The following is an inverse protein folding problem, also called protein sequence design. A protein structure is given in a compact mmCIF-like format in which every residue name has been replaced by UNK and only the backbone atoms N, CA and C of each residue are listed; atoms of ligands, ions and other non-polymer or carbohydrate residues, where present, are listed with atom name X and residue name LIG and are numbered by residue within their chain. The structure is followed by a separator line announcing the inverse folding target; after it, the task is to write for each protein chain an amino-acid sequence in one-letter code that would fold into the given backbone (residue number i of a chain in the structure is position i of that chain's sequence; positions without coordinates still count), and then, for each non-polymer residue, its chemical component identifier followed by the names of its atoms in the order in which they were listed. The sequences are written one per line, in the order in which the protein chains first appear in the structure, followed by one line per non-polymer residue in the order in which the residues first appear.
data_IF_960993742371
#
_entry.id   IF_960993742371
#
_cell.length_a   1.000
_cell.length_b   1.000
_cell.length_c   1.000
_cell.angle_alpha   90.00
_cell.angle_beta   90.00
_cell.angle_gamma   90.00
#
_symmetry.space_group_name_H-M   'P 1'
#
loop_
_entity.id
_entity.type
_entity.pdbx_description
1 polymer ?
#
# COMPACT_ATOMS: atom_id res chain seq x y z
N UNK A 1 -1.43 67.72 -46.83
CA UNK A 1 -1.07 67.05 -45.89
C UNK A 1 -0.75 65.79 -46.53
N UNK A 2 0.44 65.48 -46.58
CA UNK A 2 1.60 65.03 -47.69
C UNK A 2 1.94 63.63 -47.16
N UNK A 3 1.66 62.75 -48.15
CA UNK A 3 2.36 61.53 -48.15
C UNK A 3 3.61 61.70 -49.10
N UNK A 4 5.07 61.84 -48.86
CA UNK A 4 5.98 60.95 -50.20
C UNK A 4 7.64 61.25 -49.51
N UNK A 5 7.85 59.66 -49.12
CA UNK A 5 9.25 59.27 -49.56
C UNK A 5 10.50 60.06 -49.27
N UNK A 6 11.26 59.24 -48.55
CA UNK A 6 12.74 59.11 -48.01
C UNK A 6 13.48 57.97 -48.68
N UNK A 7 14.37 57.99 -49.49
CA UNK A 7 15.31 56.67 -50.10
C UNK A 7 15.95 56.10 -49.03
N UNK A 8 16.89 55.00 -49.00
CA UNK A 8 17.34 54.18 -50.09
C UNK A 8 17.99 53.07 -49.71
N UNK A 9 18.23 52.71 -51.31
CA UNK A 9 19.14 51.39 -51.70
C UNK A 9 19.59 49.80 -50.57
N UNK A 10 19.48 48.72 -51.81
CA UNK A 10 19.67 47.55 -51.95
C UNK A 10 20.97 47.91 -53.19
N UNK A 11 22.08 46.74 -53.26
CA UNK A 11 21.59 45.22 -53.98
C UNK A 11 21.93 44.32 -53.44
N UNK A 12 21.74 42.67 -53.87
CA UNK A 12 22.19 41.94 -53.90
C UNK A 12 23.26 41.23 -53.73
N UNK A 13 22.89 39.53 -53.19
CA UNK A 13 24.06 39.14 -53.39
C UNK A 13 23.94 37.12 -52.41
N UNK A 14 23.62 36.41 -53.77
CA UNK A 14 23.16 35.05 -54.07
C UNK A 14 22.51 33.95 -52.99
N UNK A 15 21.60 33.07 -53.39
CA UNK A 15 21.17 32.16 -52.80
C UNK A 15 22.33 31.34 -52.48
N UNK A 16 22.72 30.14 -51.21
CA UNK A 16 23.32 29.08 -51.45
C UNK A 16 22.29 28.22 -50.11
N UNK A 17 21.01 27.45 -50.90
CA UNK A 17 20.72 26.77 -49.66
C UNK A 17 21.78 25.42 -50.04
N UNK A 18 22.18 25.05 -48.63
CA UNK A 18 22.31 23.55 -48.20
C UNK A 18 22.12 23.18 -46.86
N UNK A 19 21.88 22.20 -46.15
CA UNK A 19 20.51 21.87 -45.23
C UNK A 19 22.13 21.55 -44.07
N UNK A 20 21.53 21.52 -42.46
CA UNK A 20 21.89 21.11 -41.73
C UNK A 20 21.07 20.96 -40.78
N UNK A 21 20.80 19.28 -40.36
CA UNK A 21 20.20 19.15 -39.25
C UNK A 21 18.83 19.33 -38.23
N UNK A 22 17.74 19.43 -38.84
CA UNK A 22 16.97 19.06 -38.16
C UNK A 22 17.28 17.93 -37.33
N UNK A 23 17.87 18.57 -35.63
CA UNK A 23 18.05 17.42 -34.83
C UNK A 23 16.83 17.14 -34.24
N UNK A 24 16.16 16.67 -34.86
CA UNK A 24 14.90 15.65 -34.38
C UNK A 24 15.77 14.61 -33.72
N UNK A 25 16.14 14.51 -32.55
CA UNK A 25 17.08 13.69 -31.89
C UNK A 25 15.29 12.66 -31.50
N UNK A 26 14.86 11.91 -32.22
CA UNK A 26 14.52 10.61 -31.98
C UNK A 26 14.89 10.16 -30.58
N UNK A 27 14.36 10.94 -29.87
CA UNK A 27 14.68 10.19 -28.43
C UNK A 27 13.44 9.19 -28.09
N UNK A 28 14.44 8.02 -28.63
CA UNK A 28 13.41 6.63 -28.26
C UNK A 28 12.51 6.91 -27.03
N UNK A 29 11.39 6.53 -26.87
CA UNK A 29 10.30 7.23 -26.10
C UNK A 29 10.97 6.14 -24.93
N UNK A 30 11.33 7.04 -23.56
CA UNK A 30 11.89 5.95 -22.44
C UNK A 30 10.92 4.89 -22.54
N UNK A 31 11.88 3.63 -22.25
CA UNK A 31 10.83 2.47 -22.09
C UNK A 31 10.11 2.49 -21.01
N UNK A 32 8.96 2.46 -21.27
CA UNK A 32 7.93 2.53 -20.42
C UNK A 32 7.65 0.83 -19.55
N UNK A 33 7.61 1.15 -18.75
CA UNK A 33 6.67 -0.30 -17.57
C UNK A 33 5.81 -1.04 -18.28
N UNK A 34 4.91 -0.60 -19.49
CA UNK A 34 3.81 -1.15 -19.86
C UNK A 34 4.41 -1.59 -21.21
N UNK A 35 5.02 -1.28 -21.45
CA UNK A 35 6.02 -1.88 -22.84
C UNK A 35 6.77 -3.54 -22.68
N UNK A 36 6.84 -3.50 -21.11
CA UNK A 36 7.35 -4.97 -21.13
C UNK A 36 6.03 -6.18 -21.24
N UNK A 37 6.42 -7.26 -21.43
CA UNK A 37 5.78 -8.28 -21.43
C UNK A 37 5.33 -8.65 -20.22
N UNK A 38 3.60 -8.83 -19.63
CA UNK A 38 3.11 -9.11 -18.85
C UNK A 38 3.84 -10.09 -17.58
N UNK A 39 4.74 -11.02 -18.00
CA UNK A 39 4.95 -11.83 -17.22
C UNK A 39 6.16 -10.80 -16.27
N UNK A 40 7.46 -9.97 -17.07
CA UNK A 40 8.19 -9.69 -16.23
C UNK A 40 7.38 -8.06 -15.89
N UNK A 41 6.21 -7.36 -16.03
CA UNK A 41 5.80 -6.77 -14.75
C UNK A 41 5.07 -7.34 -14.01
N UNK A 42 4.77 -8.55 -13.71
CA UNK A 42 4.26 -9.39 -12.83
C UNK A 42 5.29 -9.73 -11.99
N UNK A 43 6.36 -9.71 -12.22
CA UNK A 43 7.84 -10.27 -11.21
C UNK A 43 7.79 -8.33 -10.47
N UNK A 44 8.05 -7.50 -11.37
CA UNK A 44 8.41 -6.41 -10.39
C UNK A 44 7.34 -5.74 -9.60
N UNK A 45 6.08 -6.26 -10.02
CA UNK A 45 5.31 -6.02 -8.77
C UNK A 45 5.28 -7.17 -7.97
N UNK A 46 4.96 -7.98 -8.07
CA UNK A 46 5.94 -9.10 -7.07
C UNK A 46 6.90 -8.57 -5.90
N UNK A 47 8.08 -8.23 -6.64
CA UNK A 47 8.78 -7.87 -6.08
C UNK A 47 9.11 -6.47 -5.21
N UNK A 48 8.52 -5.58 -5.95
CA UNK A 48 8.07 -4.27 -5.26
C UNK A 48 7.36 -4.50 -4.31
N UNK A 49 5.94 -5.37 -3.95
CA UNK A 49 5.55 -5.54 -2.70
C UNK A 49 5.54 -6.81 -1.93
N UNK A 50 6.32 -7.63 -2.06
CA UNK A 50 6.85 -8.66 -1.35
C UNK A 50 7.92 -7.77 0.09
N UNK A 51 7.46 -8.35 1.34
CA UNK A 51 7.70 -7.60 2.38
C UNK A 51 7.61 -5.94 2.32
N UNK A 52 6.45 -5.63 2.28
CA UNK A 52 5.77 -4.54 2.32
C UNK A 52 4.50 -4.40 3.32
N UNK A 53 5.16 -3.25 4.38
CA UNK A 53 3.72 -3.47 4.99
C UNK A 53 2.74 -1.92 4.39
N UNK A 54 1.18 -1.67 4.60
CA UNK A 54 0.72 -0.26 4.52
C UNK A 54 -0.09 -0.04 5.95
N UNK A 55 -0.06 1.17 6.41
CA UNK A 55 -0.67 1.55 7.40
C UNK A 55 -2.25 1.88 6.96
N UNK A 56 -3.25 1.10 7.59
CA UNK A 56 -4.09 1.34 7.33
C UNK A 56 -4.59 2.34 8.63
N UNK A 57 -5.10 3.69 8.10
CA UNK A 57 -5.16 4.70 9.48
C UNK A 57 -7.11 5.42 8.73
N UNK A 58 -7.76 5.30 10.42
CA UNK A 58 -9.16 5.42 9.95
C UNK A 58 -9.08 6.84 9.55
N UNK A 59 -9.99 6.81 9.09
CA UNK A 59 -10.79 8.68 8.16
C UNK A 59 -10.83 9.50 8.93
N UNK A 60 -10.97 9.62 10.06
CA UNK A 60 -11.46 10.54 11.76
C UNK A 60 -10.35 10.88 11.64
N UNK A 61 -8.65 10.66 12.27
CA UNK A 61 -7.27 11.10 12.34
C UNK A 61 -7.40 12.28 11.34
N UNK A 62 -8.13 12.46 10.39
CA UNK A 62 -8.11 13.72 9.09
C UNK A 62 -9.28 14.73 9.33
N UNK A 63 -9.03 14.49 10.16
CA UNK A 63 -10.85 15.88 10.57
C UNK A 63 -11.20 16.63 11.74
N UNK A 64 -10.08 15.90 12.91
CA UNK A 64 -9.99 16.66 13.95
C UNK A 64 -8.89 17.84 13.77
N UNK A 65 -8.86 18.90 12.86
CA UNK A 65 -7.41 19.97 12.90
C UNK A 65 -6.78 20.48 14.10
N UNK A 66 -5.79 18.79 14.64
CA UNK A 66 -4.59 19.78 15.66
C UNK A 66 -3.45 18.78 14.71
N UNK A 67 -2.74 19.47 14.07
CA UNK A 67 -1.63 19.44 14.11
C UNK A 67 -1.23 18.27 12.45
N UNK A 68 -0.35 18.12 11.65
CA UNK A 68 -0.19 16.96 10.59
C UNK A 68 0.41 16.11 11.76
N UNK A 69 0.12 14.78 11.47
CA UNK A 69 0.63 13.76 12.52
C UNK A 69 2.09 14.33 11.73
N UNK A 70 3.54 14.42 12.61
CA UNK A 70 4.73 14.32 11.96
C UNK A 70 4.63 13.14 11.19
N UNK A 71 5.13 13.63 9.78
CA UNK A 71 5.49 12.97 8.80
C UNK A 71 6.37 11.79 9.10
N UNK A 72 5.95 10.70 9.32
CA UNK A 72 7.15 9.34 10.31
C UNK A 72 7.40 9.22 8.54
N UNK A 73 9.14 9.06 8.69
CA UNK A 73 9.92 8.53 7.42
C UNK A 73 8.96 7.28 6.79
N UNK A 74 8.12 6.81 7.74
CA UNK A 74 7.68 5.46 7.53
C UNK A 74 5.98 5.76 6.32
N UNK A 75 4.88 7.03 7.03
CA UNK A 75 4.60 7.12 5.74
C UNK A 75 4.79 7.87 4.15
N UNK A 76 6.37 8.54 4.27
CA UNK A 76 6.87 8.09 3.16
C UNK A 76 6.99 7.17 2.21
N UNK A 77 7.70 5.69 3.11
CA UNK A 77 7.39 4.67 2.20
C UNK A 77 7.08 3.62 1.93
N UNK A 78 5.46 4.01 2.25
CA UNK A 78 4.20 3.79 2.26
C UNK A 78 3.52 3.87 0.64
N UNK A 79 3.53 5.74 0.81
CA UNK A 79 3.70 6.16 -0.57
C UNK A 79 4.04 5.58 -1.34
N UNK A 80 5.22 5.45 -1.90
CA UNK A 80 5.80 4.62 -2.90
C UNK A 80 5.11 3.09 -3.56
N UNK A 81 4.55 2.58 -2.85
CA UNK A 81 3.85 1.22 -2.79
C UNK A 81 2.35 1.24 -3.11
N UNK A 82 1.70 2.35 -3.16
CA UNK A 82 0.00 2.69 -3.13
C UNK A 82 0.70 3.23 -4.72
N UNK A 83 1.93 4.34 -4.28
CA UNK A 83 1.96 4.72 -5.56
C UNK A 83 1.65 3.90 -7.16
N UNK A 84 2.42 3.31 -7.14
CA UNK A 84 1.88 2.35 -8.30
C UNK A 84 1.02 1.75 -8.59
N UNK A 85 -0.25 1.60 -7.53
CA UNK A 85 -1.45 1.29 -8.21
C UNK A 85 -2.28 2.30 -8.24
N UNK A 86 -1.47 4.07 -8.67
CA UNK A 86 -2.19 5.05 -9.00
C UNK A 86 -2.08 5.44 -9.97
N UNK A 87 -0.81 4.76 -10.58
CA UNK A 87 0.11 5.06 -12.17
C UNK A 87 -0.97 4.96 -12.96
N UNK A 88 -1.60 4.54 -13.61
CA UNK A 88 -3.06 4.09 -14.04
C UNK A 88 -3.73 2.79 -14.55
N UNK A 89 -4.58 2.75 -15.01
CA UNK A 89 -5.90 1.42 -15.05
C UNK A 89 -5.33 0.58 -14.95
N UNK A 90 -4.37 -0.27 -16.32
CA UNK A 90 -3.47 -1.25 -17.02
C UNK A 90 -2.69 -1.28 -15.52
N UNK A 91 -2.06 -0.94 -15.28
CA UNK A 91 -0.98 -0.79 -13.72
C UNK A 91 -2.05 -1.28 -12.46
N UNK A 92 -3.11 -0.45 -12.01
CA UNK A 92 -4.09 -0.66 -11.12
C UNK A 92 -4.55 -2.40 -11.20
N UNK A 93 -5.51 -2.34 -12.34
CA UNK A 93 -5.58 -3.79 -12.38
C UNK A 93 -4.98 -5.18 -12.48
N UNK A 94 -4.05 -5.15 -13.13
CA UNK A 94 -2.63 -5.79 -13.07
C UNK A 94 -1.94 -6.06 -11.55
N UNK A 95 -2.01 -5.07 -11.01
CA UNK A 95 -1.03 -5.18 -10.03
C UNK A 95 -2.05 -5.44 -8.60
N UNK A 96 -3.05 -5.23 -8.47
CA UNK A 96 -3.94 -5.12 -7.42
C UNK A 96 -3.93 -6.43 -6.79
N UNK A 97 -3.98 -7.76 -7.24
CA UNK A 97 -4.16 -8.66 -6.93
C UNK A 97 -2.78 -9.19 -5.94
N UNK A 98 -1.87 -9.11 -6.69
CA UNK A 98 -0.53 -9.17 -6.33
C UNK A 98 0.29 -7.99 -5.02
N UNK A 99 -0.31 -6.98 -5.19
CA UNK A 99 -0.39 -6.27 -4.25
C UNK A 99 -1.40 -6.55 -2.89
N UNK A 100 -2.55 -7.12 -3.14
CA UNK A 100 -3.61 -7.76 -2.07
C UNK A 100 -2.81 -9.41 -1.04
N UNK A 101 -2.02 -9.91 -2.07
CA UNK A 101 -1.39 -10.81 -2.18
C UNK A 101 -0.58 -10.81 -0.99
N UNK A 102 0.67 -9.65 -1.16
CA UNK A 102 1.79 -9.95 -0.71
C UNK A 102 2.24 -8.96 -0.07
N UNK A 103 1.01 -7.99 0.27
CA UNK A 103 1.47 -6.56 1.07
C UNK A 103 1.18 -6.88 2.69
N UNK A 104 1.31 -6.81 3.83
CA UNK A 104 0.54 -6.59 5.09
C UNK A 104 -0.34 -5.20 5.53
N UNK A 105 -1.61 -5.52 5.59
CA UNK A 105 -2.19 -4.46 6.18
C UNK A 105 -2.18 -4.29 7.33
N UNK A 106 -1.19 -3.09 7.48
CA UNK A 106 -1.27 -2.60 9.19
C UNK A 106 -2.69 -2.13 10.32
N UNK A 107 -3.03 -2.70 10.99
CA UNK A 107 -4.35 -2.42 11.59
C UNK A 107 -3.81 -2.06 13.43
N UNK A 108 -2.66 -2.02 13.37
CA UNK A 108 -2.42 -1.89 14.68
C UNK A 108 -2.78 -0.31 15.68
N UNK A 109 -3.18 0.76 14.75
CA UNK A 109 -4.12 1.62 15.22
C UNK A 109 -5.53 1.89 15.17
N UNK A 110 -6.04 0.63 15.15
CA UNK A 110 -7.07 -0.27 15.56
C UNK A 110 -7.21 -0.61 16.79
N UNK A 111 -8.45 -0.43 17.82
CA UNK A 111 -8.71 -1.45 18.87
C UNK A 111 -9.26 -2.93 18.49
N UNK A 112 -9.94 -2.72 17.81
CA UNK A 112 -10.68 -3.81 16.87
C UNK A 112 -10.67 -3.87 15.41
N UNK A 113 -10.80 -4.77 14.58
CA UNK A 113 -10.38 -5.20 13.31
C UNK A 113 -11.54 -4.82 12.58
N UNK A 114 -12.97 -4.23 13.07
CA UNK A 114 -14.27 -4.51 12.43
C UNK A 114 -14.12 -2.80 11.61
N UNK A 115 -13.36 -1.83 12.35
CA UNK A 115 -13.44 -0.18 12.18
C UNK A 115 -12.06 -0.22 10.84
N UNK A 116 -11.37 -1.28 11.13
CA UNK A 116 -10.35 -1.29 9.87
C UNK A 116 -10.62 -1.67 8.56
N UNK A 117 -11.62 -3.74 8.54
CA UNK A 117 -12.69 -3.66 7.63
C UNK A 117 -13.68 -2.52 6.57
N UNK A 118 -14.38 -1.83 7.66
CA UNK A 118 -15.04 -0.73 6.84
C UNK A 118 -14.23 0.48 6.32
N UNK A 119 -12.79 0.09 6.40
CA UNK A 119 -11.94 1.43 6.22
C UNK A 119 -11.33 1.02 4.85
N UNK A 120 -10.99 -0.53 4.63
CA UNK A 120 -10.93 -0.94 3.32
C UNK A 120 -11.42 -1.52 2.35
N UNK A 121 -12.82 -1.93 2.84
CA UNK A 121 -13.82 -1.84 1.96
C UNK A 121 -13.84 -3.08 1.57
N UNK A 122 -14.79 -3.91 1.07
CA UNK A 122 -15.20 -5.36 0.68
C UNK A 122 -13.91 -6.13 -0.47
N UNK A 123 -14.00 -4.83 -1.73
CA UNK A 123 -12.95 -4.98 -2.34
C UNK A 123 -11.51 -5.82 -2.21
N UNK A 124 -11.08 -4.77 -1.25
CA UNK A 124 -9.43 -5.30 -0.97
C UNK A 124 -9.67 -6.46 0.36
N UNK A 125 -10.51 -5.86 1.42
CA UNK A 125 -11.07 -7.61 2.25
C UNK A 125 -10.80 -8.60 1.73
N UNK A 126 -11.63 -8.58 0.50
CA UNK A 126 -11.60 -9.98 -0.15
C UNK A 126 -10.45 -10.87 -0.22
N UNK A 127 -9.27 -10.20 -0.99
CA UNK A 127 -8.10 -10.60 -1.01
C UNK A 127 -6.77 -10.16 -0.59
N UNK A 128 -6.95 -9.90 0.86
CA UNK A 128 -6.08 -9.46 1.57
C UNK A 128 -5.58 -10.76 2.22
N UNK A 129 -4.42 -11.30 2.41
CA UNK A 129 -3.65 -12.53 3.19
C UNK A 129 -3.17 -12.24 4.39
N UNK A 130 -2.70 -10.91 4.55
CA UNK A 130 -1.73 -11.03 5.59
C UNK A 130 -1.70 -9.25 6.36
N UNK A 131 -2.77 -9.26 7.43
CA UNK A 131 -2.37 -8.43 8.36
C UNK A 131 -1.78 -8.10 9.60
N UNK A 132 -1.12 -6.77 10.04
CA UNK A 132 -0.35 -6.80 11.44
C UNK A 132 -1.59 -6.12 12.41
N UNK A 133 -1.65 -6.43 13.88
CA UNK A 133 -2.46 -6.33 14.85
C UNK A 133 -1.27 -5.60 16.21
N UNK A 134 -2.44 -5.04 17.03
CA UNK A 134 -1.20 -4.75 18.01
C UNK A 134 -1.27 -5.71 18.94
N UNK A 135 -0.24 -6.04 19.77
CA UNK A 135 -0.32 -7.35 20.90
C UNK A 135 -0.77 -6.91 21.86
N UNK A 136 -1.99 -6.26 22.19
CA UNK A 136 -2.63 -5.68 23.52
C UNK A 136 -4.10 -6.39 22.68
N UNK A 137 -4.62 -6.54 21.55
CA UNK A 137 -5.91 -7.06 20.91
C UNK A 137 -5.39 -8.52 20.91
N UNK A 138 -4.04 -9.20 20.83
CA UNK A 138 -4.05 -10.35 21.39
C UNK A 138 -3.76 -10.98 22.66
N UNK A 139 -3.30 -10.19 24.07
CA UNK A 139 -3.72 -10.36 24.99
C UNK A 139 -4.96 -10.50 25.63
N UNK A 140 -5.34 -9.35 25.18
CA UNK A 140 -6.90 -8.98 25.57
C UNK A 140 -7.67 -10.38 24.99
N UNK A 141 -8.11 -10.95 24.20
CA UNK A 141 -8.49 -12.01 23.59
C UNK A 141 -7.56 -13.45 24.45
N UNK A 142 -6.55 -13.81 24.23
CA UNK A 142 -6.38 -14.60 24.83
C UNK A 142 -6.74 -14.71 26.44
N UNK A 143 -6.58 -13.58 27.12
CA UNK A 143 -7.15 -13.59 28.86
C UNK A 143 -9.08 -13.48 28.83
N UNK A 144 -9.68 -13.09 27.45
CA UNK A 144 -10.62 -13.86 27.71
C UNK A 144 -11.40 -15.02 27.12
N UNK A 145 -10.18 -15.84 26.65
CA UNK A 145 -10.20 -17.27 26.50
C UNK A 145 -10.13 -17.93 27.28
N UNK A 146 -9.39 -17.70 28.19
CA UNK A 146 -9.22 -18.36 30.04
C UNK A 146 -10.06 -17.93 30.19
N UNK A 147 -11.17 -17.09 30.14
CA UNK A 147 -12.57 -16.59 31.07
C UNK A 147 -13.71 -17.85 30.03
N UNK A 148 -13.54 -18.03 29.17
CA UNK A 148 -14.91 -18.99 28.38
C UNK A 148 -15.41 -17.55 27.04
N UNK A 149 -15.05 -16.39 27.12
CA UNK A 149 -15.29 -15.30 26.90
C UNK A 149 -15.27 -14.81 24.99
N UNK A 150 -14.10 -15.56 24.31
CA UNK A 150 -14.08 -15.23 23.18
C UNK A 150 -15.04 -16.23 22.26
N UNK A 151 -15.87 -15.36 21.45
CA UNK A 151 -16.16 -15.74 20.12
C UNK A 151 -16.35 -15.43 19.11
N UNK A 152 -16.37 -16.11 17.73
CA UNK A 152 -16.31 -15.42 16.77
C UNK A 152 -16.97 -14.55 16.06
N UNK A 153 -15.98 -13.68 15.35
CA UNK A 153 -16.40 -12.06 15.34
C UNK A 153 -17.32 -12.17 13.64
N UNK A 154 -17.00 -13.25 13.10
CA UNK A 154 -17.46 -13.18 11.48
C UNK A 154 -16.53 -12.43 10.67
N UNK A 155 -15.20 -12.56 11.00
CA UNK A 155 -14.21 -12.10 10.31
C UNK A 155 -13.67 -12.93 8.77
N UNK A 156 -14.09 -14.47 9.05
CA UNK A 156 -14.21 -15.18 8.04
C UNK A 156 -15.18 -15.10 6.76
N UNK A 157 -16.09 -14.33 6.80
CA UNK A 157 -16.84 -13.86 5.82
C UNK A 157 -16.15 -12.55 5.38
N UNK A 158 -15.88 -11.50 6.44
CA UNK A 158 -15.25 -10.11 6.07
C UNK A 158 -13.47 -10.29 5.05
N UNK A 159 -12.90 -11.41 5.84
CA UNK A 159 -11.45 -11.45 4.97
C UNK A 159 -11.52 -13.28 4.71
N UNK A 160 -11.90 -13.46 3.77
CA UNK A 160 -11.68 -14.44 3.39
C UNK A 160 -10.40 -15.17 2.92
N UNK A 161 -9.97 -14.47 2.80
CA UNK A 161 -8.54 -15.22 2.28
C UNK A 161 -7.23 -15.15 3.14
N UNK A 162 -7.83 -14.62 4.42
CA UNK A 162 -6.78 -14.02 5.77
C UNK A 162 -5.90 -15.93 5.81
N UNK A 163 -4.76 -15.41 5.93
CA UNK A 163 -3.57 -16.56 6.53
C UNK A 163 -2.44 -15.86 6.95
N UNK A 164 -2.12 -14.96 7.11
CA UNK A 164 -1.02 -14.45 8.01
C UNK A 164 -1.71 -13.18 8.96
N UNK A 165 -1.11 -13.36 10.11
CA UNK A 165 -1.61 -12.20 11.64
C UNK A 165 -0.30 -12.25 11.83
N UNK A 166 0.28 -11.10 12.20
CA UNK A 166 1.33 -10.54 12.08
C UNK A 166 1.15 -10.15 13.61
N UNK A 167 1.74 -10.21 15.13
CA UNK A 167 1.38 -9.22 16.50
C UNK A 167 2.46 -8.30 16.49
N UNK A 168 2.04 -6.87 16.30
CA UNK A 168 3.66 -6.26 16.76
C UNK A 168 4.12 -6.09 17.67
N UNK A 169 5.17 -5.80 17.79
CA UNK A 169 6.67 -5.77 18.84
C UNK A 169 6.38 -4.26 19.98
N UNK A 170 5.22 -4.71 20.75
CA UNK A 170 4.81 -3.50 21.52
C UNK A 170 5.53 -3.79 22.97
N UNK A 171 6.52 -3.60 23.72
CA UNK A 171 7.42 -3.71 24.99
C UNK A 171 6.51 -4.70 25.65
N UNK A 172 6.03 -5.70 25.65
CA UNK A 172 4.58 -5.98 26.96
C UNK A 172 5.07 -7.94 26.61
N UNK A 173 6.09 -8.32 27.11
CA UNK A 173 6.78 -9.40 27.10
C UNK A 173 5.33 -10.47 27.53
N UNK A 174 5.13 -11.05 26.94
CA UNK A 174 4.01 -12.47 26.18
C UNK A 174 4.59 -13.24 27.43
N UNK A 175 4.57 -13.11 28.98
CA UNK A 175 4.89 -13.93 30.16
C UNK A 175 5.03 -12.81 31.43
N UNK A 176 4.91 -11.85 31.49
CA UNK A 176 4.58 -11.60 32.74
C UNK A 176 3.26 -11.08 33.10
N UNK A 177 2.23 -11.70 32.01
CA UNK A 177 0.83 -11.77 32.65
C UNK A 177 0.81 -13.48 32.58
N UNK A 178 1.03 -13.96 32.79
CA UNK A 178 1.04 -15.53 33.28
C UNK A 178 -0.15 -16.17 31.14
N UNK A 179 0.06 -15.09 29.94
CA UNK A 179 -0.25 -15.53 28.95
C UNK A 179 0.74 -16.22 27.97
N UNK A 180 0.35 -17.24 27.60
CA UNK A 180 1.83 -18.04 26.74
C UNK A 180 1.28 -17.62 25.03
N UNK A 181 2.09 -17.85 24.05
CA UNK A 181 2.17 -17.41 23.00
C UNK A 181 0.95 -18.35 22.33
N UNK A 182 0.63 -19.59 22.48
CA UNK A 182 -0.23 -20.85 22.07
C UNK A 182 -2.00 -20.34 22.41
N UNK A 183 -1.97 -19.92 23.43
CA UNK A 183 -3.06 -19.00 24.28
C UNK A 183 -3.27 -17.89 23.20
N UNK A 184 -2.51 -17.10 22.89
CA UNK A 184 -2.53 -16.06 21.91
C UNK A 184 -2.98 -16.41 20.45
N UNK A 185 -2.12 -16.89 20.20
CA UNK A 185 -2.36 -18.11 18.93
C UNK A 185 -4.18 -18.93 18.65
N UNK A 186 -4.54 -19.25 19.63
CA UNK A 186 -6.21 -19.73 19.42
C UNK A 186 -7.00 -18.88 19.77
N UNK A 187 -6.67 -17.93 20.41
CA UNK A 187 -7.50 -16.23 20.62
C UNK A 187 -7.89 -15.85 19.51
N UNK A 188 -6.81 -15.87 18.53
CA UNK A 188 -6.43 -14.84 17.01
C UNK A 188 -7.27 -15.82 16.28
N UNK A 189 -7.07 -17.40 16.17
CA UNK A 189 -7.90 -17.95 15.51
C UNK A 189 -9.52 -18.79 15.44
N UNK A 190 -9.79 -18.27 16.51
CA UNK A 190 -10.93 -18.32 16.85
C UNK A 190 -11.78 -16.64 16.61
N UNK A 191 -11.14 -15.82 17.11
CA UNK A 191 -11.86 -13.91 16.97
C UNK A 191 -11.74 -14.01 14.89
N UNK A 192 -10.51 -14.79 14.27
CA UNK A 192 -10.47 -14.43 13.36
C UNK A 192 -11.52 -15.67 11.98
N UNK A 193 -12.05 -16.45 13.07
CA UNK A 193 -12.65 -17.71 12.54
C UNK A 193 -11.57 -18.40 11.20
N UNK A 194 -10.46 -18.85 11.68
CA UNK A 194 -9.55 -19.48 10.90
C UNK A 194 -8.32 -20.11 11.61
N UNK A 195 -8.77 -22.06 11.73
CA UNK A 195 -7.99 -22.56 12.48
C UNK A 195 -6.71 -22.72 11.46
N UNK A 196 -6.69 -22.54 10.52
CA UNK A 196 -5.31 -22.51 9.57
C UNK A 196 -4.51 -21.38 9.79
N UNK A 197 -5.12 -20.26 10.38
CA UNK A 197 -4.09 -18.92 10.79
C UNK A 197 -2.51 -19.26 11.10
N UNK A 198 -2.10 -18.93 10.62
CA UNK A 198 -0.88 -18.38 10.82
C UNK A 198 -0.31 -17.23 11.52
N UNK A 199 -0.27 -17.01 12.79
CA UNK A 199 0.32 -16.34 13.76
C UNK A 199 1.62 -15.72 13.96
N UNK A 200 2.27 -14.89 13.93
CA UNK A 200 3.62 -14.57 13.94
C UNK A 200 4.13 -13.71 14.72
N UNK A 201 4.42 -13.95 15.54
CA UNK A 201 5.50 -12.94 17.22
C UNK A 201 7.08 -12.40 16.76
N UNK A 202 7.06 -11.51 16.61
CA UNK A 202 8.67 -10.65 16.87
C UNK A 202 9.33 -11.96 18.03
N UNK A 203 10.66 -12.46 16.88
CA UNK A 203 11.40 -13.16 17.94
C UNK A 203 12.46 -12.62 18.64
#
# INVERSE_FOLDING_TARGET
MNDASSESCNPEGLATQTPTQDHTRNIDPAPSLLSLPAELRLIIYEHTFTHQTIHVRPKSYSSLGTEPPLQSHSAQKYRSVISLLLTCKTTRKEATPTFNALVTFDLTAYYDCMAAVYELGPDICRGIKSIRVDSRLAKRLAAGTQQGRVKETGYRDLLPALRHVYVSDNIVVFGVLAISHDLAIRALRVYFGWEGLEVHFPG
#
